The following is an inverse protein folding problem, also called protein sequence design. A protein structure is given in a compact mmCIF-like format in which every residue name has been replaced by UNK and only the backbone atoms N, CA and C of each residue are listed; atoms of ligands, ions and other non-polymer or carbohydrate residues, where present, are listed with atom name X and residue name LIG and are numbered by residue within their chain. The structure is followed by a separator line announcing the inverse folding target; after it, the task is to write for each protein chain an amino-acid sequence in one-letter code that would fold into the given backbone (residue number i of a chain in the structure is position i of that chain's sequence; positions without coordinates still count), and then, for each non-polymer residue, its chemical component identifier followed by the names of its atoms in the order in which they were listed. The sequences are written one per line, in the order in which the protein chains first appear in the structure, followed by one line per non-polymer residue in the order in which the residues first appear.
data_IF_221217828714
#
_entry.id   IF_221217828714
#
_cell.length_a   1.000
_cell.length_b   1.000
_cell.length_c   1.000
_cell.angle_alpha   90.00
_cell.angle_beta   90.00
_cell.angle_gamma   90.00
#
_symmetry.space_group_name_H-M   'P 1'
#
loop_
_entity.id
_entity.type
_entity.pdbx_description
1 polymer ?
#
# COMPACT_ATOMS: atom_id res chain seq x y z
N UNK A 1 9.23 10.61 -1.88
CA UNK A 1 8.48 11.40 -3.20
C UNK A 1 7.02 11.37 -3.49
N UNK A 2 6.80 12.10 -4.01
CA UNK A 2 5.60 12.93 -4.02
C UNK A 2 4.90 12.96 -5.65
N UNK A 3 3.53 13.00 -5.98
CA UNK A 3 3.73 13.32 -7.49
C UNK A 3 2.54 14.35 -7.46
N UNK A 4 2.60 15.33 -8.68
CA UNK A 4 1.55 16.27 -8.65
C UNK A 4 0.59 16.75 -8.03
N UNK A 5 -0.40 15.12 -7.48
CA UNK A 5 -1.56 15.08 -7.28
C UNK A 5 -1.14 15.02 -5.34
N UNK A 6 0.09 15.11 -5.23
CA UNK A 6 -0.11 14.98 -4.04
C UNK A 6 1.01 15.71 -2.83
N UNK A 7 1.81 16.80 -3.63
CA UNK A 7 2.60 16.98 -3.57
C UNK A 7 2.65 18.40 -2.08
N UNK A 8 1.05 19.36 -2.44
CA UNK A 8 0.36 20.49 -1.91
C UNK A 8 0.15 19.97 -0.19
N UNK A 9 -0.65 18.88 -0.26
CA UNK A 9 -1.09 18.39 0.42
C UNK A 9 -0.01 17.63 1.51
N UNK A 10 1.27 17.11 1.19
CA UNK A 10 2.60 16.57 1.45
C UNK A 10 2.57 17.56 2.59
N UNK A 11 3.44 18.90 1.34
CA UNK A 11 3.75 20.25 2.71
C UNK A 11 3.44 20.74 3.42
N UNK A 12 2.12 20.87 3.70
CA UNK A 12 1.06 20.99 4.56
C UNK A 12 1.24 20.67 5.73
N UNK A 13 1.65 19.09 5.90
CA UNK A 13 1.65 18.28 6.68
C UNK A 13 3.26 18.17 7.25
N UNK A 14 4.36 18.39 6.13
CA UNK A 14 5.54 18.29 6.38
C UNK A 14 6.38 19.35 7.37
N UNK A 15 5.70 20.62 6.74
CA UNK A 15 5.44 21.79 7.01
C UNK A 15 6.18 22.58 8.76
N UNK A 16 5.07 21.16 9.29
CA UNK A 16 4.93 21.47 10.96
C UNK A 16 6.07 21.01 12.02
N UNK A 17 7.41 19.99 11.05
CA UNK A 17 8.36 19.38 11.62
C UNK A 17 9.53 20.63 11.57
N UNK A 18 9.32 21.59 10.18
CA UNK A 18 10.44 22.30 10.10
C UNK A 18 11.78 22.46 11.55
N UNK A 19 10.80 22.66 12.75
CA UNK A 19 12.36 22.24 13.99
C UNK A 19 11.93 21.12 14.41
N UNK A 20 12.18 19.83 13.89
CA UNK A 20 12.07 18.66 14.22
C UNK A 20 13.84 18.30 14.29
N UNK A 21 14.08 17.68 14.73
CA UNK A 21 15.59 16.85 14.69
C UNK A 21 15.19 15.69 13.63
N UNK A 22 15.02 16.31 12.22
CA UNK A 22 14.83 15.24 10.97
C UNK A 22 14.94 15.86 10.13
N UNK A 23 15.36 15.71 9.07
CA UNK A 23 15.77 16.25 7.52
C UNK A 23 14.34 15.52 7.11
N UNK A 24 13.66 16.20 5.86
CA UNK A 24 12.31 15.64 5.35
C UNK A 24 12.96 16.52 3.85
N UNK A 25 12.70 15.32 3.13
CA UNK A 25 13.47 15.88 1.70
C UNK A 25 12.03 15.45 0.98
N UNK A 26 11.37 16.52 0.47
CA UNK A 26 10.36 16.51 -0.86
C UNK A 26 10.99 16.20 -2.34
N UNK A 27 10.36 15.65 -3.01
CA UNK A 27 10.57 15.52 -4.68
C UNK A 27 9.40 14.99 -5.14
N UNK A 28 9.17 15.33 -6.28
CA UNK A 28 8.08 14.98 -7.64
C UNK A 28 8.84 14.12 -8.31
N UNK A 29 8.00 12.85 -8.70
CA UNK A 29 8.28 11.88 -9.48
C UNK A 29 7.92 12.67 -11.28
N UNK A 30 8.15 11.56 -12.18
CA UNK A 30 8.28 12.31 -13.03
C UNK A 30 6.25 12.30 -13.47
N UNK A 31 5.93 12.87 -14.48
CA UNK A 31 4.10 13.10 -14.71
C UNK A 31 4.38 12.69 -16.44
N UNK A 32 3.68 11.79 -16.38
CA UNK A 32 3.47 11.39 -17.89
C UNK A 32 2.20 11.85 -18.77
N UNK A 33 2.09 11.78 -20.30
CA UNK A 33 0.66 12.29 -20.64
C UNK A 33 0.11 10.58 -20.37
N UNK A 34 -1.64 10.50 -20.06
CA UNK A 34 -2.05 9.55 -20.44
C UNK A 34 -2.42 9.34 -22.16
N UNK A 35 -2.57 8.39 -22.51
CA UNK A 35 -2.51 8.38 -24.05
C UNK A 35 -4.07 7.50 -23.63
N UNK A 36 -4.63 8.27 -25.51
CA UNK A 36 -6.02 7.78 -25.49
C UNK A 36 -5.97 6.63 -26.47
N UNK A 37 -6.69 5.67 -25.94
CA UNK A 37 -6.46 4.07 -26.76
C UNK A 37 -6.76 3.52 -28.07
N UNK A 38 -8.26 5.11 -28.88
CA UNK A 38 -8.65 4.95 -30.02
C UNK A 38 -7.35 5.26 -31.10
N UNK A 39 -6.35 6.50 -30.81
CA UNK A 39 -5.76 6.73 -31.57
C UNK A 39 -4.26 6.80 -31.31
N UNK A 40 -3.83 6.50 -29.72
CA UNK A 40 -2.68 6.34 -29.28
C UNK A 40 -2.38 7.50 -29.17
N UNK A 41 -2.89 8.51 -29.11
CA UNK A 41 -2.28 10.31 -28.72
C UNK A 41 -2.02 10.25 -27.63
N UNK A 42 -1.37 11.57 -27.15
CA UNK A 42 -1.18 12.22 -25.93
C UNK A 42 -2.87 12.74 -25.54
N UNK A 43 -3.27 12.71 -24.28
CA UNK A 43 -4.56 13.13 -23.87
C UNK A 43 -4.23 14.63 -24.39
N UNK A 44 -3.26 15.15 -23.41
CA UNK A 44 -2.86 16.97 -23.27
C UNK A 44 -2.31 17.42 -25.05
N UNK A 45 -2.36 16.16 -26.14
CA UNK A 45 -2.51 16.86 -27.30
C UNK A 45 -3.84 16.98 -27.78
N UNK A 46 -4.65 17.03 -27.52
CA UNK A 46 -6.35 16.58 -27.38
C UNK A 46 -6.92 17.97 -26.85
N UNK A 47 -6.04 18.98 -26.34
CA UNK A 47 -6.55 20.07 -25.39
C UNK A 47 -6.87 19.68 -23.68
N UNK A 48 -6.41 18.50 -23.69
CA UNK A 48 -6.80 18.10 -21.87
C UNK A 48 -5.11 18.71 -21.80
N UNK A 49 -4.98 19.65 -21.64
CA UNK A 49 -3.36 19.69 -20.39
C UNK A 49 -3.87 20.05 -18.71
N UNK A 50 -5.10 19.74 -18.57
CA UNK A 50 -5.30 19.48 -16.79
C UNK A 50 -4.46 18.59 -16.61
N UNK A 51 -4.59 18.84 -15.02
CA UNK A 51 -4.52 17.37 -14.19
C UNK A 51 -4.60 16.22 -14.45
N UNK A 52 -5.57 15.95 -15.45
CA UNK A 52 -6.65 14.33 -15.93
C UNK A 52 -6.02 14.49 -17.19
N UNK A 53 -5.13 15.50 -17.81
CA UNK A 53 -4.17 14.75 -18.75
C UNK A 53 -2.87 13.90 -18.62
N UNK A 54 -2.44 13.96 -17.32
CA UNK A 54 -1.41 12.83 -16.69
C UNK A 54 -1.76 12.52 -15.69
N UNK A 55 -0.18 11.23 -15.85
CA UNK A 55 -0.25 10.63 -14.35
C UNK A 55 1.09 10.37 -13.70
N UNK A 56 1.10 10.04 -12.52
CA UNK A 56 2.63 9.41 -12.18
C UNK A 56 2.80 8.32 -12.67
N UNK A 57 3.82 7.72 -13.33
CA UNK A 57 4.45 6.75 -13.83
C UNK A 57 4.38 5.42 -13.49
N UNK A 58 3.84 4.79 -12.05
CA UNK A 58 3.95 3.96 -11.41
C UNK A 58 4.82 3.93 -9.93
N UNK A 59 5.04 3.69 -9.68
CA UNK A 59 6.17 3.29 -8.37
C UNK A 59 7.85 2.96 -8.98
N UNK A 60 7.92 2.47 -9.82
CA UNK A 60 9.02 1.89 -10.57
C UNK A 60 10.09 3.45 -11.09
N UNK A 61 9.34 4.54 -11.41
CA UNK A 61 9.81 5.69 -11.14
C UNK A 61 10.77 6.19 -10.32
N UNK A 62 10.02 5.91 -8.92
CA UNK A 62 11.43 5.92 -7.92
C UNK A 62 13.01 5.94 -7.99
N UNK A 63 13.32 5.18 -9.00
CA UNK A 63 14.71 5.53 -9.25
C UNK A 63 15.15 6.35 -10.29
N UNK A 64 14.68 6.25 -11.64
CA UNK A 64 14.83 7.58 -12.29
C UNK A 64 14.93 9.09 -11.57
N UNK A 65 13.99 9.11 -10.92
CA UNK A 65 12.78 10.05 -10.10
C UNK A 65 14.31 10.81 -9.11
N UNK A 66 14.35 9.55 -8.21
CA UNK A 66 15.66 9.77 -7.08
C UNK A 66 16.80 10.64 -7.65
N UNK A 67 17.38 10.12 -8.71
CA UNK A 67 18.79 10.29 -9.42
C UNK A 67 17.87 11.96 -10.04
N UNK A 68 17.30 12.05 -11.15
CA UNK A 68 16.75 13.28 -11.27
C UNK A 68 16.64 14.85 -10.75
N UNK A 69 16.46 14.00 -9.76
CA UNK A 69 16.10 15.11 -8.51
C UNK A 69 17.54 15.70 -7.63
N UNK A 70 18.51 15.02 -8.09
CA UNK A 70 19.89 15.44 -7.91
C UNK A 70 20.02 14.93 -5.97
N UNK A 71 18.96 14.40 -5.44
CA UNK A 71 19.18 13.66 -4.16
C UNK A 71 20.37 12.40 -3.76
N UNK A 72 19.89 11.70 -5.24
CA UNK A 72 20.76 10.37 -5.16
C UNK A 72 22.35 10.32 -5.31
N UNK A 73 22.67 12.00 -5.91
CA UNK A 73 24.50 12.40 -5.54
C UNK A 73 24.57 13.09 -4.72
N UNK A 74 23.14 13.37 -3.73
CA UNK A 74 23.64 14.59 -2.21
C UNK A 74 23.57 13.48 -1.55
N UNK A 75 22.75 12.02 -1.28
CA UNK A 75 22.81 11.34 -0.39
C UNK A 75 23.97 10.28 -0.55
N UNK A 76 25.11 10.11 -1.72
CA UNK A 76 26.34 9.57 -2.02
C UNK A 76 26.87 10.28 -1.42
N UNK A 77 27.16 11.37 -1.36
CA UNK A 77 28.20 12.18 -0.78
C UNK A 77 28.05 12.71 0.41
N UNK A 78 27.19 12.66 1.15
CA UNK A 78 26.84 12.33 2.44
C UNK A 78 27.16 10.75 3.13
N UNK A 79 27.51 10.34 2.07
CA UNK A 79 28.23 8.20 2.76
C UNK A 79 27.13 7.61 2.86
N UNK A 80 25.84 8.04 2.23
CA UNK A 80 24.66 7.19 2.48
C UNK A 80 25.35 5.71 1.32
N UNK A 81 24.45 4.42 2.11
CA UNK A 81 24.90 3.40 0.98
C UNK A 81 23.66 2.71 0.36
N UNK A 82 22.40 3.01 1.47
CA UNK A 82 21.17 1.96 0.94
C UNK A 82 19.97 3.24 1.53
N UNK A 83 19.35 2.57 0.48
CA UNK A 83 17.64 3.85 0.90
C UNK A 83 16.73 2.49 1.07
N UNK A 84 15.80 2.60 2.50
CA UNK A 84 15.04 1.94 2.30
C UNK A 84 13.43 2.61 2.39
N UNK A 85 12.94 1.88 0.90
CA UNK A 85 11.60 2.84 0.08
C UNK A 85 10.15 1.72 0.98
N UNK A 86 9.43 2.59 1.03
CA UNK A 86 8.23 1.77 1.59
C UNK A 86 7.03 2.59 0.79
N UNK A 87 5.87 1.98 1.29
CA UNK A 87 4.36 3.02 0.73
C UNK A 87 4.18 3.54 1.91
N UNK A 88 3.81 5.38 1.69
CA UNK A 88 3.86 5.95 3.00
C UNK A 88 2.31 5.71 3.66
N UNK A 89 1.96 4.61 2.91
CA UNK A 89 0.38 4.25 3.88
C UNK A 89 0.85 2.80 4.39
N UNK A 90 1.68 2.09 4.97
CA UNK A 90 2.43 1.20 5.47
C UNK A 90 2.64 1.20 6.43
N UNK A 91 2.05 1.36 7.62
CA UNK A 91 2.76 1.91 9.16
C UNK A 91 3.79 1.37 9.68
N UNK A 92 3.75 -0.21 9.53
CA UNK A 92 4.54 -1.53 9.79
C UNK A 92 5.77 -1.62 9.09
N UNK A 93 5.92 -0.32 8.20
CA UNK A 93 7.36 0.19 7.45
C UNK A 93 8.63 0.48 8.47
N UNK A 94 8.70 -0.34 9.22
CA UNK A 94 9.62 1.58 10.23
C UNK A 94 11.43 0.36 9.78
N UNK A 95 12.71 1.22 10.06
CA UNK A 95 13.76 0.81 9.47
C UNK A 95 14.20 -0.37 10.56
N UNK A 96 14.56 -0.85 10.08
CA UNK A 96 15.18 -2.41 10.84
C UNK A 96 16.75 -2.42 10.35
N UNK A 97 17.64 -2.30 11.80
CA UNK A 97 19.02 -2.42 11.57
C UNK A 97 19.54 -3.83 11.39
N UNK A 98 18.83 -4.92 11.54
CA UNK A 98 19.35 -5.96 11.35
C UNK A 98 18.77 -6.86 10.18
N UNK A 99 18.07 -6.21 8.93
CA UNK A 99 18.00 -6.25 7.96
C UNK A 99 19.27 -5.70 7.37
N UNK A 100 19.24 -4.19 7.54
CA UNK A 100 20.11 -3.19 6.87
C UNK A 100 21.59 -4.03 7.24
N UNK A 101 21.96 -4.57 8.37
CA UNK A 101 23.57 -5.06 8.81
C UNK A 101 23.43 -6.60 7.79
N UNK A 102 22.30 -7.32 7.75
CA UNK A 102 22.47 -8.15 6.46
C UNK A 102 23.02 -7.81 5.10
N UNK A 103 22.25 -6.78 4.98
CA UNK A 103 22.77 -6.35 3.48
C UNK A 103 24.22 -5.74 3.07
N UNK A 104 24.61 -4.73 3.76
CA UNK A 104 25.94 -4.32 3.95
C UNK A 104 27.26 -5.49 4.15
N UNK A 105 26.54 -6.64 4.99
CA UNK A 105 27.88 -7.94 5.12
C UNK A 105 27.80 -8.81 4.39
N UNK A 106 27.08 -8.89 3.14
CA UNK A 106 26.63 -9.54 2.29
C UNK A 106 26.96 -8.72 0.25
N UNK A 107 27.11 -7.73 0.75
CA UNK A 107 27.24 -6.87 0.16
C UNK A 107 25.63 -7.20 -1.32
N UNK A 108 24.61 -6.81 -0.79
CA UNK A 108 23.19 -7.16 -1.51
C UNK A 108 23.14 -6.02 -1.86
N UNK A 109 22.95 -6.07 -3.19
CA UNK A 109 22.57 -4.50 -4.23
C UNK A 109 20.76 -4.25 -4.01
N UNK A 110 19.92 -5.14 -3.82
CA UNK A 110 18.49 -5.24 -3.59
C UNK A 110 17.77 -6.53 -2.44
N UNK A 111 17.11 -5.54 -1.54
CA UNK A 111 16.61 -6.47 -0.74
C UNK A 111 14.93 -6.17 -0.67
N UNK A 112 13.92 -7.04 -1.16
CA UNK A 112 12.34 -7.15 -1.16
C UNK A 112 12.04 -7.78 0.32
N UNK A 113 11.19 -7.13 1.54
CA UNK A 113 11.09 -7.80 2.24
C UNK A 113 9.58 -8.25 1.81
N UNK A 114 9.43 -9.70 1.58
CA UNK A 114 8.64 -10.92 1.64
C UNK A 114 7.51 -11.32 2.76
N UNK A 115 6.48 -11.49 3.35
CA UNK A 115 5.81 -11.88 4.03
C UNK A 115 5.13 -13.72 3.80
N UNK A 116 4.69 -14.32 4.84
CA UNK A 116 3.65 -15.22 4.18
C UNK A 116 2.24 -14.81 3.35
N UNK A 117 2.31 -15.57 2.26
CA UNK A 117 0.41 -14.78 1.86
C UNK A 117 -0.42 -15.63 2.69
N UNK A 118 -1.40 -14.91 2.94
CA UNK A 118 -2.58 -15.19 3.09
C UNK A 118 -3.64 -15.29 2.18
N UNK A 119 -5.21 -15.70 2.78
CA UNK A 119 -6.21 -15.98 1.78
C UNK A 119 -6.56 -14.74 1.31
N UNK A 120 -6.32 -13.22 1.83
CA UNK A 120 -6.63 -12.01 1.46
C UNK A 120 -5.82 -11.47 0.61
N UNK A 121 -4.68 -11.92 0.40
CA UNK A 121 -3.39 -11.63 -0.04
C UNK A 121 -3.52 -12.04 -1.89
N UNK A 122 -4.90 -12.42 -2.09
CA UNK A 122 -5.24 -12.58 -3.84
C UNK A 122 -4.73 -11.18 -4.90
N UNK A 123 -3.88 -10.63 -5.00
CA UNK A 123 -3.48 -8.96 -5.74
C UNK A 123 -2.60 -8.82 -4.87
N UNK A 124 -1.39 -9.13 -5.97
CA UNK A 124 0.03 -8.25 -5.99
C UNK A 124 1.08 -9.64 -6.11
N UNK A 125 2.39 -9.11 -6.24
CA UNK A 125 3.04 -10.25 -6.67
C UNK A 125 4.33 -10.88 -6.02
N UNK A 126 4.97 -11.79 -5.86
CA UNK A 126 5.72 -13.44 -5.69
C UNK A 126 6.76 -13.18 -5.87
N UNK A 127 7.40 -13.38 -5.40
CA UNK A 127 9.24 -13.69 -5.78
C UNK A 127 9.39 -14.90 -6.62
N UNK A 128 10.17 -15.45 -7.20
CA UNK A 128 10.35 -16.27 -7.75
C UNK A 128 11.76 -16.34 -8.53
N UNK A 129 12.43 -17.93 -8.44
CA UNK A 129 13.91 -17.61 -8.96
C UNK A 129 13.11 -18.12 -10.82
N UNK A 130 14.17 -17.52 -11.35
CA UNK A 130 13.81 -17.26 -13.32
C UNK A 130 14.85 -17.29 -13.56
N UNK A 131 15.39 -18.34 -14.91
CA UNK A 131 16.98 -17.78 -14.99
C UNK A 131 17.74 -17.49 -14.14
N UNK A 132 18.01 -18.05 -13.58
CA UNK A 132 19.24 -17.88 -12.02
C UNK A 132 19.03 -16.53 -11.67
N UNK A 133 18.33 -15.53 -11.45
CA UNK A 133 17.69 -14.70 -11.03
C UNK A 133 16.31 -14.72 -10.34
N UNK A 134 16.57 -14.06 -9.38
CA UNK A 134 15.21 -13.64 -8.27
C UNK A 134 14.86 -12.28 -9.50
N UNK A 135 13.45 -12.52 -9.53
CA UNK A 135 12.14 -11.16 -9.74
C UNK A 135 10.78 -11.32 -9.44
N UNK A 136 10.33 -10.29 -9.57
CA UNK A 136 8.89 -10.21 -8.90
C UNK A 136 8.10 -10.72 -10.35
N UNK A 137 6.98 -11.55 -10.17
CA UNK A 137 6.06 -12.18 -10.80
C UNK A 137 4.55 -11.52 -10.60
N UNK A 138 3.99 -10.90 -11.20
CA UNK A 138 2.68 -9.90 -10.94
C UNK A 138 1.96 -10.72 -11.84
N UNK A 139 0.22 -11.04 -11.37
CA UNK A 139 -0.32 -11.10 -11.47
C UNK A 139 -0.82 -10.70 -13.06
N UNK A 140 -0.68 -9.88 -13.54
CA UNK A 140 -0.75 -8.84 -14.85
C UNK A 140 0.30 -9.72 -16.43
N UNK A 141 1.29 -10.41 -15.63
CA UNK A 141 2.21 -11.16 -16.34
C UNK A 141 2.01 -12.94 -16.43
N UNK A 142 0.85 -13.26 -15.90
CA UNK A 142 0.55 -14.65 -15.70
C UNK A 142 -0.56 -14.80 -16.62
N UNK A 143 -0.71 -16.13 -17.87
CA UNK A 143 -1.31 -16.38 -19.02
C UNK A 143 -2.60 -17.05 -17.89
N UNK A 144 -3.84 -16.48 -18.71
CA UNK A 144 -5.16 -16.74 -17.83
C UNK A 144 -5.19 -18.40 -17.61
N UNK A 145 -4.73 -19.04 -18.23
CA UNK A 145 -4.70 -20.25 -17.35
C UNK A 145 -4.19 -21.21 -16.38
N UNK A 146 -3.28 -20.18 -16.24
CA UNK A 146 -2.03 -20.24 -14.49
C UNK A 146 -2.48 -19.23 -13.80
N UNK A 147 -3.34 -18.93 -13.75
CA UNK A 147 -4.14 -17.46 -12.58
C UNK A 147 -4.54 -18.46 -11.23
N UNK A 148 -5.24 -19.68 -11.31
CA UNK A 148 -5.86 -19.76 -10.64
C UNK A 148 -4.49 -20.59 -9.58
N UNK A 149 -3.49 -21.01 -9.96
CA UNK A 149 -2.16 -21.57 -9.40
C UNK A 149 -0.73 -20.45 -9.14
N UNK A 150 -0.97 -19.53 -9.89
CA UNK A 150 -0.76 -18.72 -9.25
C UNK A 150 -1.41 -17.54 -7.87
N UNK A 151 -2.56 -18.14 -7.95
CA UNK A 151 -3.39 -17.51 -6.61
C UNK A 151 -3.29 -18.34 -5.86
N UNK A 152 -2.98 -19.83 -5.80
CA UNK A 152 -2.25 -20.82 -5.05
C UNK A 152 -1.54 -20.49 -3.94
N UNK A 153 -1.47 -20.59 -2.67
CA UNK A 153 -0.78 -20.33 -1.73
C UNK A 153 0.25 -21.70 -1.34
N UNK A 154 -0.15 -22.68 -1.92
CA UNK A 154 0.52 -23.49 -1.69
C UNK A 154 1.99 -23.93 -2.62
N UNK A 155 1.58 -23.10 -3.95
CA UNK A 155 2.55 -22.78 -5.14
C UNK A 155 3.26 -21.92 -4.74
N UNK A 156 2.94 -20.90 -4.37
CA UNK A 156 3.34 -19.27 -4.16
C UNK A 156 3.09 -18.43 -2.74
N UNK A 157 3.93 -19.28 -1.69
CA UNK A 157 4.15 -18.96 -0.34
C UNK A 157 4.35 -17.92 0.34
N UNK A 158 4.78 -16.57 -0.52
CA UNK A 158 5.13 -15.35 -0.33
C UNK A 158 4.77 -14.02 -1.04
N UNK A 159 4.32 -13.05 -0.60
CA UNK A 159 4.13 -12.45 -0.76
C UNK A 159 4.87 -10.73 -1.22
N UNK A 160 4.83 -9.74 -2.10
CA UNK A 160 5.75 -8.42 -1.89
C UNK A 160 5.08 -7.63 -1.21
N UNK A 161 6.04 -6.91 0.60
CA UNK A 161 5.54 -6.44 1.09
C UNK A 161 5.41 -4.60 0.56
N UNK A 162 6.31 -4.85 -0.84
CA UNK A 162 7.14 -3.06 -1.19
C UNK A 162 7.78 -2.55 0.03
N UNK A 163 8.24 -3.02 0.52
CA UNK A 163 9.44 -2.41 1.79
C UNK A 163 10.88 -3.24 0.95
N UNK A 164 11.50 -2.14 0.45
CA UNK A 164 12.50 -2.35 -0.69
C UNK A 164 13.79 -1.67 -0.13
N UNK A 165 14.57 -2.82 0.19
CA UNK A 165 16.02 -2.12 0.64
C UNK A 165 17.07 -2.52 -0.46
N UNK A 166 17.69 -1.07 -0.86
CA UNK A 166 18.19 -0.68 -2.31
C UNK A 166 19.59 -0.06 -2.10
N UNK A 167 20.57 -0.58 -2.65
CA UNK A 167 22.31 0.13 -2.52
C UNK A 167 22.08 1.14 -3.71
N UNK A 168 22.59 2.41 -3.20
CA UNK A 168 22.66 3.68 -3.71
C UNK A 168 23.59 3.68 -4.74
N UNK A 169 24.27 3.66 -4.76
CA UNK A 169 25.65 3.26 -5.60
C UNK A 169 25.01 2.08 -6.87
N UNK A 170 24.29 1.04 -6.64
CA UNK A 170 23.65 0.19 -7.62
C UNK A 170 22.75 1.00 -8.55
N UNK A 171 21.73 1.96 -7.85
CA UNK A 171 21.03 2.63 -7.95
C UNK A 171 21.20 3.71 -9.58
N UNK A 172 22.49 4.15 -9.18
CA UNK A 172 23.23 5.13 -9.72
C UNK A 172 23.69 4.39 -11.09
N UNK A 173 24.29 3.27 -11.01
CA UNK A 173 25.32 2.33 -11.99
C UNK A 173 24.04 2.05 -12.83
N UNK A 174 23.05 1.44 -12.44
CA UNK A 174 21.94 1.23 -13.50
C UNK A 174 20.93 1.86 -13.88
N UNK A 175 20.97 3.39 -13.52
CA UNK A 175 19.76 4.72 -13.98
C UNK A 175 20.90 5.23 -14.76
N UNK A 176 21.96 5.17 -14.65
CA UNK A 176 23.12 5.84 -15.61
C UNK A 176 23.25 5.26 -16.83
N UNK A 177 22.85 3.93 -16.75
CA UNK A 177 23.14 3.01 -18.04
C UNK A 177 22.17 2.50 -18.78
N UNK A 178 20.76 3.10 -18.26
CA UNK A 178 19.69 2.83 -18.86
C UNK A 178 19.32 1.31 -18.66
N UNK A 179 19.52 0.71 -17.80
CA UNK A 179 19.71 -0.70 -17.98
C UNK A 179 18.74 -1.24 -16.84
N UNK A 180 17.65 -0.37 -16.21
CA UNK A 180 16.05 -0.92 -15.56
C UNK A 180 15.10 -0.94 -16.52
N UNK A 181 15.12 -2.27 -16.87
CA UNK A 181 14.05 -2.31 -18.00
C UNK A 181 12.73 -3.34 -17.54
N UNK A 182 11.95 -2.55 -16.36
CA UNK A 182 11.15 -3.31 -15.64
C UNK A 182 9.75 -3.81 -16.93
N UNK A 183 9.04 -4.55 -16.34
CA UNK A 183 7.55 -4.89 -16.96
C UNK A 183 6.64 -3.36 -17.00
N UNK A 184 6.00 -3.33 -18.44
CA UNK A 184 5.13 -2.36 -18.37
C UNK A 184 3.88 -3.07 -18.11
N UNK A 185 3.54 -2.06 -16.91
CA UNK A 185 2.23 -1.95 -16.80
C UNK A 185 0.87 -1.43 -17.37
N UNK A 186 0.36 -1.99 -18.44
CA UNK A 186 -0.82 -1.21 -19.21
C UNK A 186 -2.02 -0.94 -17.92
N UNK A 187 -2.14 -0.28 -18.05
CA UNK A 187 -3.51 0.37 -16.72
C UNK A 187 -4.83 1.26 -17.45
N UNK A 188 -6.01 0.37 -18.23
CA UNK A 188 -6.17 0.78 -18.98
C UNK A 188 -7.60 1.87 -17.83
N UNK A 189 -8.06 3.04 -18.12
CA UNK A 189 -8.86 3.77 -17.53
C UNK A 189 -9.90 4.82 -18.64
N UNK A 190 -10.95 5.20 -17.89
CA UNK A 190 -11.71 6.07 -18.59
C UNK A 190 -11.57 7.78 -17.57
N UNK A 191 -11.40 8.97 -18.69
CA UNK A 191 -11.46 10.18 -18.00
C UNK A 191 -12.25 10.69 -18.70
N UNK A 192 -13.52 11.50 -18.25
CA UNK A 192 -14.13 11.95 -18.69
C UNK A 192 -15.34 11.74 -19.89
N UNK A 193 -15.36 10.28 -20.05
CA UNK A 193 -15.76 8.94 -20.97
C UNK A 193 -14.64 8.81 -21.84
N UNK A 194 -13.55 9.11 -22.13
CA UNK A 194 -12.54 9.25 -23.21
C UNK A 194 -11.88 7.57 -22.84
N UNK A 195 -11.70 6.98 -23.20
CA UNK A 195 -10.78 5.67 -22.96
C UNK A 195 -9.42 5.92 -23.02
N UNK A 196 -8.47 5.39 -21.64
CA UNK A 196 -6.90 6.13 -21.93
C UNK A 196 -6.37 4.75 -21.28
N UNK A 197 -4.98 5.17 -21.59
CA UNK A 197 -4.01 4.03 -21.28
C UNK A 197 -3.08 4.61 -20.24
N UNK A 198 -2.61 4.20 -19.02
CA UNK A 198 -1.75 4.36 -18.43
C UNK A 198 -0.33 3.34 -18.43
N UNK A 199 0.88 4.09 -18.25
CA UNK A 199 2.05 3.05 -18.56
C UNK A 199 2.90 3.02 -17.39
N UNK A 200 3.04 2.10 -16.84
CA UNK A 200 3.43 2.30 -15.05
C UNK A 200 4.25 1.19 -15.34
N UNK A 201 5.15 1.22 -14.38
CA UNK A 201 6.56 0.28 -14.13
C UNK A 201 6.06 0.00 -12.32
N UNK A 202 6.66 -1.29 -11.99
CA UNK A 202 6.35 -1.68 -10.53
C UNK A 202 8.50 -1.48 -10.20
N UNK A 203 8.60 -0.79 -8.84
CA UNK A 203 9.73 -0.58 -7.88
C UNK A 203 9.96 -2.03 -7.87
N UNK A 204 9.37 -3.21 -7.34
CA UNK A 204 9.97 -4.22 -7.00
C UNK A 204 10.15 -4.74 -8.47
N UNK A 205 10.11 -4.76 -9.91
CA UNK A 205 9.87 -5.49 -10.65
C UNK A 205 11.42 -5.64 -10.92
N UNK A 206 12.13 -4.08 -10.45
CA UNK A 206 13.46 -3.96 -10.67
C UNK A 206 14.75 -4.62 -10.17
N UNK A 207 14.05 -5.64 -9.33
CA UNK A 207 15.42 -6.87 -8.49
C UNK A 207 15.76 -7.33 -9.39
N UNK A 208 15.22 -7.68 -10.35
CA UNK A 208 16.42 -8.66 -11.33
C UNK A 208 17.49 -8.32 -11.90
N UNK A 209 17.70 -7.13 -11.84
CA UNK A 209 18.75 -6.12 -12.93
C UNK A 209 19.97 -5.63 -11.69
N UNK A 210 19.15 -6.34 -10.29
CA UNK A 210 21.03 -5.70 -9.21
C UNK A 210 21.66 -6.78 -9.08
N UNK A 211 22.68 -6.99 -8.56
CA UNK A 211 23.39 -8.23 -8.12
C UNK A 211 22.85 -8.34 -6.67
N UNK A 212 23.04 -10.03 -6.57
CA UNK A 212 22.95 -10.18 -5.59
C UNK A 212 21.70 -10.29 -4.49
N UNK A 213 21.10 -9.89 -5.60
CA UNK A 213 19.33 -9.43 -5.30
C UNK A 213 18.91 -10.95 -4.47
N UNK A 214 18.30 -10.55 -3.40
CA UNK A 214 17.37 -11.17 -2.03
C UNK A 214 15.84 -10.99 -1.86
N UNK A 215 15.11 -11.98 -1.35
CA UNK A 215 13.74 -11.68 -0.87
C UNK A 215 14.74 -12.16 0.70
N UNK A 216 13.88 -11.26 1.89
CA UNK A 216 13.59 -11.41 3.20
C UNK A 216 12.31 -11.98 4.25
N UNK A 217 12.36 -13.01 4.15
CA UNK A 217 11.16 -13.39 4.46
C UNK A 217 10.78 -12.74 6.11
N UNK A 218 9.77 -11.72 6.15
CA UNK A 218 8.95 -10.53 7.47
C UNK A 218 8.25 -11.09 8.18
N UNK A 219 7.97 -11.03 9.49
CA UNK A 219 6.34 -11.31 10.26
C UNK A 219 5.55 -9.85 9.27
N UNK A 220 4.53 -10.64 9.51
CA UNK A 220 3.35 -9.55 9.01
C UNK A 220 3.08 -8.45 9.64
N UNK A 221 3.59 -8.19 11.21
CA UNK A 221 4.05 -6.92 11.64
C UNK A 221 4.57 -5.92 10.86
N UNK A 222 5.77 -6.12 9.79
CA UNK A 222 6.43 -5.01 9.00
C UNK A 222 5.49 -4.47 7.96
N UNK A 223 3.98 -5.65 7.74
CA UNK A 223 2.96 -5.29 6.24
C UNK A 223 1.91 -4.65 6.96
N UNK A 224 1.39 -3.33 7.38
CA UNK A 224 0.11 -3.07 7.96
C UNK A 224 -0.05 -1.91 7.29
N UNK A 225 -0.50 -2.47 5.74
CA UNK A 225 -0.74 -1.30 4.84
C UNK A 225 -2.39 -0.79 4.47
N UNK A 226 -2.48 0.64 4.09
CA UNK A 226 -4.24 1.43 4.44
C UNK A 226 -4.62 1.25 2.86
N UNK A 227 -5.19 0.31 2.52
CA UNK A 227 -5.61 0.00 1.34
C UNK A 227 -7.21 0.66 1.01
N UNK A 228 -8.52 0.05 2.08
CA UNK A 228 -9.62 0.69 2.22
C UNK A 228 -9.45 1.40 3.47
N UNK A 229 -10.80 1.90 3.46
CA UNK A 229 -11.30 2.26 4.88
C UNK A 229 -11.70 1.09 5.74
N UNK A 230 -11.56 -0.24 5.58
CA UNK A 230 -11.53 -1.01 6.63
C UNK A 230 -10.62 -1.83 7.17
N UNK A 231 -9.15 -1.12 6.56
CA UNK A 231 -7.78 -1.01 6.71
C UNK A 231 -7.37 0.28 7.65
N UNK A 232 -8.29 1.27 7.47
CA UNK A 232 -8.34 2.15 8.14
C UNK A 232 -8.72 1.88 9.89
N UNK A 233 -9.93 1.48 9.79
CA UNK A 233 -10.93 1.20 11.05
C UNK A 233 -9.67 0.35 11.60
N UNK A 234 -9.18 -0.80 11.06
CA UNK A 234 -8.11 -1.74 11.95
C UNK A 234 -6.10 -0.59 12.96
N UNK A 235 -6.46 0.22 11.94
CA UNK A 235 -5.03 0.91 12.27
C UNK A 235 -5.64 2.15 13.25
N UNK A 236 -6.88 2.53 12.98
CA UNK A 236 -7.46 3.51 14.11
C UNK A 236 -7.95 2.62 15.65
N UNK A 237 -7.81 1.55 15.69
CA UNK A 237 -9.23 0.65 16.46
C UNK A 237 -7.87 0.41 17.75
N UNK A 238 -8.42 0.11 19.27
CA UNK A 238 -7.58 -0.37 20.15
C UNK A 238 -6.95 -1.44 19.89
N UNK A 239 -6.94 -2.21 18.53
CA UNK A 239 -5.99 -3.58 17.90
C UNK A 239 -4.19 -3.15 18.29
N UNK A 240 -4.02 -1.68 18.07
CA UNK A 240 -2.82 -1.14 18.14
C UNK A 240 -2.92 0.33 19.54
N UNK A 241 -1.97 0.48 19.60
CA UNK A 241 -1.17 1.31 20.65
C UNK A 241 -0.26 2.69 19.51
N UNK A 242 -0.23 3.63 20.20
CA UNK A 242 0.56 4.85 19.37
C UNK A 242 1.74 4.70 20.96
N UNK A 243 2.59 3.92 20.50
CA UNK A 243 3.98 4.46 21.66
C UNK A 243 4.96 5.14 20.44
N UNK A 244 5.79 6.46 21.02
CA UNK A 244 6.79 7.07 20.56
C UNK A 244 6.30 7.10 18.86
N UNK A 245 5.60 7.51 18.37
CA UNK A 245 5.02 7.22 16.67
C UNK A 245 5.19 5.98 16.16
N UNK A 246 5.24 5.14 16.85
CA UNK A 246 5.47 3.74 16.41
C UNK A 246 3.57 3.19 16.34
N UNK A 247 2.83 2.51 15.09
CA UNK A 247 2.03 1.40 15.45
C UNK A 247 2.40 0.15 16.22
N UNK A 248 1.70 -0.08 17.32
CA UNK A 248 2.34 -1.27 17.81
C UNK A 248 1.20 -2.22 18.31
N UNK A 249 0.98 -3.31 18.02
CA UNK A 249 0.14 -4.32 18.26
C UNK A 249 -0.18 -4.14 19.81
N UNK A 250 -1.67 -3.90 20.19
CA UNK A 250 -2.15 -3.77 21.87
C UNK A 250 -2.05 -5.79 22.57
N UNK A 251 -0.81 -5.59 23.45
CA UNK A 251 -1.01 -6.84 24.02
C UNK A 251 -2.14 -7.31 24.59
N UNK A 252 -3.20 -6.61 25.17
CA UNK A 252 -4.48 -7.22 25.10
C UNK A 252 -5.20 -8.05 23.80
N UNK A 253 -4.57 -7.83 22.51
CA UNK A 253 -5.11 -8.46 21.75
C UNK A 253 -4.78 -10.14 21.51
N UNK A 254 -5.43 -10.45 21.91
CA UNK A 254 -4.55 -12.14 22.44
C UNK A 254 -4.29 -13.22 21.05
N UNK A 255 -5.17 -12.35 19.85
CA UNK A 255 -5.04 -13.14 18.38
C UNK A 255 -4.05 -12.70 17.84
N UNK A 256 -2.83 -13.28 17.27
CA UNK A 256 -2.07 -12.47 16.34
C UNK A 256 -2.73 -12.11 15.01
N UNK A 257 -3.23 -12.66 14.76
CA UNK A 257 -4.18 -12.00 13.04
C UNK A 257 -5.24 -11.17 13.49
N UNK A 258 -5.23 -10.08 12.51
CA UNK A 258 -6.45 -8.73 12.53
C UNK A 258 -7.63 -10.00 11.82
N UNK A 259 -8.63 -9.04 12.59
CA UNK A 259 -9.96 -9.53 12.31
C UNK A 259 -10.60 -9.21 10.60
N UNK A 260 -10.78 -9.76 10.59
CA UNK A 260 -11.36 -9.76 8.56
C UNK A 260 -12.87 -8.58 8.95
N UNK A 261 -12.54 -7.74 7.97
CA UNK A 261 -13.43 -6.67 8.06
C UNK A 261 -13.60 -6.17 6.35
N UNK A 262 -15.64 -6.15 6.68
CA UNK A 262 -15.78 -6.06 5.34
C UNK A 262 -16.88 -5.17 5.02
N UNK A 263 -16.52 -3.52 4.48
CA UNK A 263 -17.36 -2.84 4.76
C UNK A 263 -18.01 -2.17 3.42
N UNK A 264 -19.50 -2.06 3.45
CA UNK A 264 -20.13 -1.75 2.05
C UNK A 264 -19.75 -0.13 1.46
N UNK A 265 -20.39 -0.18 0.19
CA UNK A 265 -20.36 0.73 -0.80
C UNK A 265 -20.17 2.07 -0.08
N UNK A 266 -21.16 2.50 1.36
CA UNK A 266 -21.26 3.84 1.87
C UNK A 266 -20.19 4.21 2.81
N UNK A 267 -19.05 3.26 2.95
CA UNK A 267 -18.12 3.41 3.36
C UNK A 267 -16.74 3.40 2.60
N UNK A 268 -16.89 3.69 1.38
CA UNK A 268 -15.48 3.29 0.96
C UNK A 268 -14.89 4.94 0.19
N UNK A 269 -15.65 6.03 0.79
CA UNK A 269 -14.76 7.55 1.21
C UNK A 269 -14.49 7.74 2.55
N UNK A 270 -13.38 7.81 2.51
CA UNK A 270 -13.26 8.40 3.95
C UNK A 270 -14.01 9.74 4.63
N UNK A 271 -14.45 10.59 4.34
CA UNK A 271 -15.08 11.38 4.92
C UNK A 271 -16.57 10.62 5.05
N UNK A 272 -17.20 10.01 4.63
CA UNK A 272 -18.68 9.05 4.87
C UNK A 272 -18.31 8.13 5.99
N UNK A 273 -17.00 7.38 5.94
CA UNK A 273 -16.57 6.21 6.33
C UNK A 273 -16.51 7.09 7.95
N UNK A 274 -15.65 8.44 8.51
CA UNK A 274 -15.68 9.21 9.24
C UNK A 274 -16.99 9.54 9.93
N UNK A 275 -17.74 10.45 9.23
CA UNK A 275 -19.46 10.30 9.73
C UNK A 275 -19.84 9.14 9.83
N UNK A 276 -19.82 8.21 9.90
CA UNK A 276 -20.53 6.97 10.35
C UNK A 276 -20.21 6.10 11.45
N UNK A 277 -19.03 6.75 11.76
CA UNK A 277 -18.69 6.65 13.32
C UNK A 277 -18.25 7.83 14.28
N UNK A 278 -18.70 7.69 14.85
CA UNK A 278 -19.17 8.80 16.40
C UNK A 278 -17.92 8.82 17.14
N UNK A 279 -17.62 7.34 17.22
CA UNK A 279 -16.24 7.13 17.84
C UNK A 279 -15.81 6.25 16.90
N UNK A 280 -14.06 5.55 17.21
CA UNK A 280 -14.01 4.11 16.50
C UNK A 280 -14.74 2.86 17.88
N UNK A 281 -14.79 1.93 16.93
CA UNK A 281 -15.61 1.05 17.92
C UNK A 281 -14.05 0.20 18.68
N UNK A 282 -14.44 -0.89 20.18
CA UNK A 282 -13.56 -1.17 20.42
C UNK A 282 -13.49 -2.76 19.59
N UNK A 283 -12.19 -3.44 18.89
CA UNK A 283 -12.65 -4.52 18.10
C UNK A 283 -11.48 -5.45 18.74
N UNK A 284 -10.51 -4.50 19.40
CA UNK A 284 -9.70 -6.08 19.97
C UNK A 284 -10.40 -7.71 20.16
N UNK A 285 -11.25 -7.54 20.71
CA UNK A 285 -12.03 -9.31 20.96
C UNK A 285 -12.70 -9.32 19.11
N UNK A 286 -12.75 -8.83 18.56
CA UNK A 286 -13.38 -9.03 17.13
C UNK A 286 -12.44 -10.04 16.18
N UNK A 287 -13.52 -11.08 15.62
CA UNK A 287 -12.62 -12.16 14.71
C UNK A 287 -13.20 -11.53 13.15
N UNK A 288 -14.38 -11.34 12.92
CA UNK A 288 -14.91 -10.83 12.04
C UNK A 288 -16.02 -9.95 11.97
N UNK A 289 -16.14 -8.56 11.15
CA UNK A 289 -17.12 -7.30 10.83
C UNK A 289 -17.41 -7.15 9.80
N UNK A 290 -18.89 -7.80 9.34
CA UNK A 290 -19.46 -7.52 8.08
C UNK A 290 -20.67 -6.33 8.13
N UNK A 291 -20.32 -5.22 7.07
CA UNK A 291 -21.37 -3.84 7.22
C UNK A 291 -22.06 -3.79 5.71
N UNK A 292 -22.97 -3.70 5.37
CA UNK A 292 -23.51 -3.27 3.99
C UNK A 292 -25.07 -2.49 4.21
N UNK A 293 -25.40 -1.67 3.18
CA UNK A 293 -26.29 -0.69 3.40
C UNK A 293 -26.08 0.80 4.28
N UNK A 294 -27.31 1.10 4.59
CA UNK A 294 -26.75 2.73 5.72
C UNK A 294 -26.78 2.71 6.78
N UNK A 295 -25.45 2.43 7.37
CA UNK A 295 -25.46 1.87 8.70
C UNK A 295 -24.37 2.99 9.65
N UNK A 296 -24.94 3.58 10.54
CA UNK A 296 -23.63 4.08 11.69
C UNK A 296 -23.88 3.78 12.65
N UNK A 297 -22.33 4.11 13.61
CA UNK A 297 -21.84 3.64 15.16
C UNK A 297 -22.16 4.91 15.82
N UNK A 298 -22.55 4.62 17.18
CA UNK A 298 -22.66 5.75 18.04
C UNK A 298 -21.32 5.79 19.11
N UNK A 299 -21.35 6.11 20.08
CA UNK A 299 -20.04 6.37 20.72
C UNK A 299 -19.88 5.13 21.58
N UNK A 300 -18.26 4.46 21.76
CA UNK A 300 -18.46 3.87 22.78
C UNK A 300 -18.72 2.09 22.56
N UNK A 301 -19.31 2.13 21.08
CA UNK A 301 -19.31 0.48 20.73
C UNK A 301 -18.32 0.00 20.58
N UNK A 302 -18.67 -1.68 21.34
CA UNK A 302 -17.83 -2.46 21.18
C UNK A 302 -18.10 -3.60 20.30
N UNK A 303 -17.04 -4.28 19.26
CA UNK A 303 -17.12 -5.77 18.82
C UNK A 303 -16.66 -6.54 19.17
N UNK A 304 -17.51 -7.72 19.08
CA UNK A 304 -16.62 -9.25 19.67
C UNK A 304 -17.06 -10.33 18.74
N UNK A 305 -16.18 -11.44 18.77
CA UNK A 305 -16.45 -12.36 18.02
C UNK A 305 -17.00 -12.30 16.39
N UNK A 306 -17.84 -12.81 15.95
CA UNK A 306 -18.38 -12.24 14.58
C UNK A 306 -19.75 -11.70 14.34
N UNK A 307 -19.49 -10.35 13.96
CA UNK A 307 -20.56 -9.51 13.58
C UNK A 307 -21.11 -9.17 12.32
N UNK A 308 -22.26 -9.54 11.88
CA UNK A 308 -22.75 -9.18 10.50
C UNK A 308 -24.04 -7.85 11.18
N UNK A 309 -23.97 -6.87 10.18
CA UNK A 309 -24.91 -5.89 10.40
C UNK A 309 -25.30 -5.43 8.67
N UNK A 310 -26.42 -5.38 8.69
CA UNK A 310 -27.25 -5.38 7.00
C UNK A 310 -28.19 -4.86 7.60
N UNK A 311 -28.31 -3.20 6.40
CA UNK A 311 -29.52 -2.26 6.81
C UNK A 311 -30.17 -2.39 5.08
N UNK A 312 -31.17 -3.42 5.49
CA UNK A 312 -32.32 -3.35 4.35
C UNK A 312 -32.46 -1.62 3.32
N UNK A 313 -32.52 -1.94 1.85
CA UNK A 313 -32.61 -0.60 1.16
C UNK A 313 -33.91 -0.05 1.95
N UNK A 314 -33.66 1.24 1.64
CA UNK A 314 -34.08 2.72 1.95
C UNK A 314 -34.25 2.38 3.63
N UNK A 315 -33.56 1.23 4.37
CA UNK A 315 -33.18 1.45 6.06
C UNK A 315 -32.28 1.70 6.91
N UNK A 316 -32.26 2.78 7.81
CA UNK A 316 -31.13 3.16 8.66
C UNK A 316 -31.32 2.20 9.72
N UNK A 317 -29.72 1.96 10.26
CA UNK A 317 -29.52 1.55 11.00
C UNK A 317 -28.42 2.07 12.07
N UNK A 318 -28.79 2.46 13.35
CA UNK A 318 -27.82 3.16 13.84
C UNK A 318 -27.76 2.38 15.29
N UNK A 319 -26.18 2.44 15.47
CA UNK A 319 -25.71 1.27 16.64
C UNK A 319 -26.05 2.15 17.69
N UNK A 320 -26.62 2.10 19.09
CA UNK A 320 -26.79 2.89 19.72
C UNK A 320 -25.66 3.21 20.49
N UNK A 321 -25.11 4.26 21.04
CA UNK A 321 -23.89 4.58 22.16
C UNK A 321 -23.66 3.53 23.44
N UNK A 322 -22.77 2.95 23.60
CA UNK A 322 -22.16 1.93 24.37
C UNK A 322 -22.52 0.42 24.09
N UNK A 323 -23.38 0.25 22.94
CA UNK A 323 -23.84 -1.03 22.39
C UNK A 323 -22.32 -2.19 22.37
N UNK A 324 -22.86 -3.55 22.83
CA UNK A 324 -21.73 -4.06 22.94
C UNK A 324 -21.99 -5.27 21.79
N UNK A 325 -21.64 -5.86 20.72
CA UNK A 325 -22.31 -6.51 19.64
C UNK A 325 -21.18 -8.12 20.12
N UNK A 326 -21.80 -9.06 20.22
CA UNK A 326 -21.24 -10.18 20.14
C UNK A 326 -21.95 -11.73 19.71
N UNK A 327 -21.20 -11.88 18.72
CA UNK A 327 -21.61 -13.28 17.69
C UNK A 327 -22.99 -13.08 17.49
N UNK A 328 -23.06 -11.88 16.78
CA UNK A 328 -24.52 -11.34 16.38
C UNK A 328 -24.81 -10.96 14.77
N UNK A 329 -26.07 -10.81 14.39
CA UNK A 329 -26.29 -10.71 12.88
C UNK A 329 -27.37 -9.95 13.09
N UNK A 330 -27.45 -8.55 12.73
CA UNK A 330 -28.47 -7.48 12.95
C UNK A 330 -28.92 -7.09 11.36
N UNK A 331 -29.73 -7.43 10.95
CA UNK A 331 -30.82 -7.21 9.95
C UNK A 331 -31.68 -5.93 9.94
N UNK A 332 -32.02 -5.56 11.19
CA UNK A 332 -33.56 -4.46 11.15
C UNK A 332 -33.43 -3.70 12.77
N UNK A 333 -33.84 -2.89 12.50
CA UNK A 333 -34.17 -2.12 14.08
C UNK A 333 -34.71 -3.22 14.91
N UNK A 334 -35.00 -4.09 15.11
CA UNK A 334 -35.95 -5.18 15.56
C UNK A 334 -34.80 -6.26 16.39
N UNK A 335 -33.17 -6.00 15.32
CA UNK A 335 -32.18 -6.69 16.18
C UNK A 335 -31.56 -5.88 17.09
N UNK A 336 -31.39 -4.62 17.28
CA UNK A 336 -30.60 -3.63 18.19
C UNK A 336 -30.22 -3.92 19.47
#
# INVERSE_FOLDING_TARGET
MNSFNTHDDTQKIVEKYSNSNIEIHTFNQSQYPRIVTEDFLPLPSKGQTGKDGWYPPGHGDVFPSLNNSGKLDTLLSQGKEYVFVANSDNLGAIVDIKILNHLITNQNEYCMEVTPKTLADVKGGTLISYEGRVQLLEIAQVPDEHVNEFKSIEKFKIFNTNNLWVNLKAIKRLVDAEALKMEIIPNPKEVDGVKVLQLETAAGAAIRFFEKAIGINVPRSRFLPVKATSDLLLVQSDLYTLVDGYVIRNPARVKPSNPSIELGPEFKKVANFLARFKSIPSIVELDSLKVSGDVSFGSGVVLKGNVTIAAKAGVKLEIPDGAVLENKDINGPEDL
#
